data_IF_639051304729
#
_entry.id   IF_639051304729
#
_cell.length_a   1.000
_cell.length_b   1.000
_cell.length_c   1.000
_cell.angle_alpha   90.00
_cell.angle_beta   90.00
_cell.angle_gamma   90.00
#
_symmetry.space_group_name_H-M   'P 1'
#
loop_
_entity.id
_entity.type
_entity.pdbx_description
1 polymer ?
#
# COMPACT_ATOMS: atom_id res chain seq x y z
N UNK A 1 -12.67 -10.89 0.94
CA UNK A 1 -12.93 -10.51 -0.15
C UNK A 1 -11.82 -9.09 -0.66
N UNK A 2 -11.71 -8.75 -2.03
CA UNK A 2 -11.11 -7.89 -2.02
C UNK A 2 -12.08 -6.83 -1.96
N UNK A 3 -11.27 -5.61 -1.18
CA UNK A 3 -11.61 -4.52 -0.87
C UNK A 3 -11.05 -2.92 -1.45
N UNK A 4 -11.55 -2.08 -1.80
CA UNK A 4 -10.95 -0.68 -2.52
C UNK A 4 -11.38 0.55 -2.02
N UNK A 5 -9.82 1.24 -1.12
CA UNK A 5 -10.29 2.25 -0.93
C UNK A 5 -9.14 3.88 -1.45
N UNK A 6 -9.26 5.00 -0.84
CA UNK A 6 -8.27 5.74 -1.16
C UNK A 6 -7.12 6.25 -0.11
N UNK A 7 -6.08 6.20 -0.07
CA UNK A 7 -5.36 6.53 0.40
C UNK A 7 -4.33 7.97 0.48
N UNK A 8 -4.54 8.74 0.92
CA UNK A 8 -3.75 10.23 0.69
C UNK A 8 -3.90 10.35 -0.64
N UNK A 9 -5.31 10.00 -1.47
CA UNK A 9 -5.38 10.00 -2.71
C UNK A 9 -4.93 9.01 -4.13
N UNK A 10 -4.46 8.11 -3.28
CA UNK A 10 -3.94 6.50 -4.35
C UNK A 10 -5.32 5.69 -3.89
N UNK A 11 -5.54 5.49 -5.18
CA UNK A 11 -6.29 4.19 -5.13
C UNK A 11 -5.80 3.06 -4.50
N UNK A 12 -6.40 2.30 -3.71
CA UNK A 12 -5.64 0.76 -2.59
C UNK A 12 -6.25 -0.14 -3.13
N UNK A 13 -6.33 -1.42 -3.61
CA UNK A 13 -7.00 -2.66 -3.73
C UNK A 13 -6.14 -3.43 -2.43
N UNK A 14 -7.03 -3.95 -1.65
CA UNK A 14 -6.14 -4.91 -0.39
C UNK A 14 -7.36 -5.97 -0.10
N UNK A 15 -7.02 -7.07 0.29
CA UNK A 15 -7.75 -8.21 1.14
C UNK A 15 -7.69 -8.09 2.38
N UNK A 16 -8.62 -8.56 3.18
CA UNK A 16 -8.52 -8.18 4.90
C UNK A 16 -7.67 -8.76 5.52
N UNK A 17 -6.32 -9.92 4.94
CA UNK A 17 -5.16 -10.06 5.66
C UNK A 17 -4.17 -9.04 5.79
N UNK A 18 -3.95 -7.88 4.76
CA UNK A 18 -3.51 -6.97 4.36
C UNK A 18 -4.20 -5.63 4.88
N UNK A 19 -4.90 -5.64 5.87
CA UNK A 19 -5.62 -4.27 6.72
C UNK A 19 -4.93 -3.73 7.20
N UNK A 20 -3.92 -4.29 7.77
CA UNK A 20 -2.55 -3.69 8.87
C UNK A 20 -1.77 -2.59 8.24
N UNK A 21 -1.31 -3.05 7.08
CA UNK A 21 -0.47 -2.58 6.33
C UNK A 21 -0.87 -1.19 5.67
N UNK A 22 -2.66 -1.59 5.23
CA UNK A 22 -3.16 -0.23 5.12
C UNK A 22 -3.46 0.61 5.81
N UNK A 23 -3.64 0.34 7.09
CA UNK A 23 -3.57 1.26 8.44
C UNK A 23 -2.37 1.98 8.56
N UNK A 24 -1.04 1.20 8.23
CA UNK A 24 0.09 1.69 8.44
C UNK A 24 0.36 3.06 7.56
N UNK A 25 -0.47 2.64 5.76
CA UNK A 25 -0.06 3.68 5.20
C UNK A 25 -1.13 4.88 5.26
N UNK A 26 -2.28 4.58 5.88
CA UNK A 26 -3.18 5.66 5.96
C UNK A 26 -3.20 6.35 7.46
N UNK A 27 -2.75 5.90 8.58
CA UNK A 27 -2.90 6.01 9.64
C UNK A 27 -1.53 6.92 11.08
N UNK A 28 -0.88 5.79 10.28
CA UNK A 28 0.24 5.74 11.01
C UNK A 28 1.58 6.37 10.24
N UNK A 29 1.56 6.33 9.21
CA UNK A 29 2.65 7.21 8.38
C UNK A 29 1.85 8.77 8.37
N UNK A 30 2.65 9.21 8.15
CA UNK A 30 2.76 10.53 7.57
C UNK A 30 2.45 10.83 6.26
N UNK A 31 1.26 11.59 5.62
CA UNK A 31 1.14 11.61 3.87
C UNK A 31 2.27 11.51 3.31
N UNK A 32 3.61 12.46 3.34
CA UNK A 32 5.14 12.50 2.96
C UNK A 32 5.70 11.54 3.09
N UNK A 33 5.66 10.55 3.79
CA UNK A 33 6.11 8.60 4.18
C UNK A 33 5.26 8.18 3.58
N UNK A 34 4.34 8.30 3.63
CA UNK A 34 3.63 7.15 2.51
C UNK A 34 3.35 7.09 1.41
N UNK A 35 3.48 8.41 0.41
CA UNK A 35 3.69 8.81 -0.40
C UNK A 35 5.45 8.08 -1.36
N UNK A 36 6.05 8.25 -0.64
CA UNK A 36 7.67 7.79 -0.98
C UNK A 36 7.35 5.97 -0.99
N UNK A 37 6.05 5.40 -0.39
CA UNK A 37 5.75 3.87 -1.04
C UNK A 37 5.47 3.68 -2.15
N UNK A 38 4.72 4.63 -2.42
CA UNK A 38 3.32 4.87 -3.49
C UNK A 38 4.44 5.35 -4.67
N UNK A 39 5.30 6.41 -4.72
CA UNK A 39 6.06 6.48 -5.70
C UNK A 39 6.95 5.65 -6.50
N UNK A 40 7.97 4.97 -5.26
CA UNK A 40 8.83 3.48 -5.35
C UNK A 40 8.06 2.66 -5.94
N UNK A 41 6.84 2.23 -5.61
CA UNK A 41 5.82 1.02 -6.34
C UNK A 41 5.53 1.53 -7.92
N UNK A 42 5.60 2.62 -7.94
CA UNK A 42 5.19 3.52 -9.51
C UNK A 42 6.11 3.66 -10.19
N UNK A 43 7.36 3.41 -9.87
CA UNK A 43 8.52 3.56 -10.63
C UNK A 43 9.03 2.19 -10.83
N UNK A 44 9.24 1.47 -9.87
CA UNK A 44 9.89 0.11 -9.22
C UNK A 44 8.68 -0.92 -10.08
N UNK A 45 7.75 -0.80 -10.00
CA UNK A 45 6.54 -2.14 -10.02
C UNK A 45 5.98 -2.59 -8.45
N UNK A 46 7.05 -2.06 -7.23
CA UNK A 46 6.25 -2.38 -6.11
C UNK A 46 7.43 -1.73 -5.44
N UNK A 47 6.77 -1.41 -4.09
CA UNK A 47 7.33 -1.48 -2.54
C UNK A 47 7.09 -2.16 -1.39
N UNK A 48 8.51 -2.54 -0.74
CA UNK A 48 7.79 -3.34 0.49
C UNK A 48 8.01 -2.54 1.43
N UNK A 49 7.33 -2.87 2.59
CA UNK A 49 7.31 -2.13 4.28
C UNK A 49 7.17 -3.39 5.38
N UNK A 50 7.39 -2.79 6.30
CA UNK A 50 7.24 -3.37 7.71
C UNK A 50 5.93 -2.22 8.14
N UNK A 51 5.09 -3.23 9.60
CA UNK A 51 4.62 -2.56 10.63
C UNK A 51 5.41 -2.55 12.07
N UNK A 52 4.90 -1.69 12.91
CA UNK A 52 5.71 -1.98 13.89
C UNK A 52 5.43 -3.59 15.15
N UNK A 53 4.64 -4.00 14.00
CA UNK A 53 4.85 -5.63 15.04
C UNK A 53 5.60 -6.89 13.45
N UNK A 54 6.54 -6.02 12.60
CA UNK A 54 7.38 -6.80 11.81
C UNK A 54 6.39 -7.48 10.65
N UNK A 55 4.97 -7.04 10.41
CA UNK A 55 4.87 -7.75 9.52
C UNK A 55 4.80 -7.48 8.17
N UNK A 56 5.17 -8.47 6.95
CA UNK A 56 5.34 -7.66 5.78
C UNK A 56 4.40 -7.47 4.67
N UNK A 57 4.52 -6.41 4.51
CA UNK A 57 3.98 -6.04 3.23
C UNK A 57 4.50 -5.45 1.95
N UNK A 58 3.51 -5.49 0.59
CA UNK A 58 4.33 -5.11 -0.53
C UNK A 58 2.83 -4.72 -1.26
N UNK A 59 3.16 -3.65 -1.90
CA UNK A 59 2.30 -2.55 -2.82
C UNK A 59 2.98 -2.49 -3.78
N UNK A 60 2.30 -3.05 -5.00
CA UNK A 60 2.11 -3.32 -5.89
C UNK A 60 1.45 -2.36 -7.21
N UNK A 61 2.42 -1.40 -7.91
CA UNK A 61 1.20 -0.75 -9.00
C UNK A 61 1.38 -1.45 -10.39
N UNK A 62 -0.16 -1.59 -10.58
CA UNK A 62 -1.17 -1.57 -11.88
C UNK A 62 -1.19 -1.01 -12.98
N UNK A 63 -0.32 -0.78 -13.94
CA UNK A 63 0.09 0.01 -14.49
C UNK A 63 -1.08 0.08 -15.58
N UNK A 64 -2.00 -0.98 -15.61
CA UNK A 64 -3.37 -0.77 -16.90
C UNK A 64 -4.16 0.31 -15.96
N UNK A 65 -4.60 0.16 -14.61
CA UNK A 65 -5.33 0.95 -14.39
C UNK A 65 -5.48 2.16 -13.71
N UNK A 66 -3.71 1.88 -13.10
CA UNK A 66 -3.42 3.27 -12.46
C UNK A 66 -3.43 3.17 -10.94
N UNK A 67 -3.83 2.21 -10.87
CA UNK A 67 -4.40 1.49 -9.04
C UNK A 67 -3.04 0.82 -8.13
N UNK A 68 -3.15 0.90 -7.26
CA UNK A 68 -2.58 -0.22 -6.34
C UNK A 68 -3.02 -1.27 -5.84
N UNK A 69 -1.96 -2.09 -5.04
CA UNK A 69 -2.41 -3.48 -5.15
C UNK A 69 -1.70 -4.01 -3.60
N UNK A 70 -2.27 -3.67 -2.63
CA UNK A 70 -1.74 -4.16 -1.00
C UNK A 70 -1.70 -5.70 -0.58
N UNK A 71 -1.00 -6.07 -0.60
CA UNK A 71 -0.63 -7.84 -0.58
C UNK A 71 0.25 -7.86 0.93
N UNK A 72 -0.19 -8.70 2.04
CA UNK A 72 0.75 -9.54 3.02
C UNK A 72 1.25 -10.51 2.57
N UNK A 73 2.47 -10.88 2.98
CA UNK A 73 3.23 -11.96 2.75
C UNK A 73 3.23 -12.98 4.01
#
# INVERSE_FOLDING_TARGET
MAKRTSIHGFWVNYEDNAYEGLKRLRDDLSRDEAKVYFEQARLKGSAQFEDDYDRQFTLFYERGSGSFILTRR
#
